data_IF_335419959105
#
_entry.id   IF_335419959105
#
_cell.length_a   1.000
_cell.length_b   1.000
_cell.length_c   1.000
_cell.angle_alpha   90.00
_cell.angle_beta   90.00
_cell.angle_gamma   90.00
#
_symmetry.space_group_name_H-M   'P 1'
#
loop_
_entity.id
_entity.type
_entity.pdbx_description
1 polymer ?
#
# COMPACT_ATOMS: atom_id res chain seq x y z
N UNK A 1 -23.10 48.61 -0.52
CA UNK A 1 -24.07 47.42 0.51
C UNK A 1 -23.81 46.16 0.28
N UNK A 2 -24.29 45.96 -0.91
CA UNK A 2 -24.65 44.78 -2.11
C UNK A 2 -23.44 43.60 -1.95
N UNK A 3 -22.62 44.68 -1.92
CA UNK A 3 -20.58 44.10 -1.57
C UNK A 3 -20.47 43.63 -0.22
N UNK A 4 -21.00 43.79 0.86
CA UNK A 4 -20.78 43.55 2.04
C UNK A 4 -22.05 41.85 2.52
N UNK A 5 -22.45 42.09 1.72
CA UNK A 5 -23.64 40.51 1.76
C UNK A 5 -22.96 39.64 0.99
N UNK A 6 -22.19 39.74 -0.34
CA UNK A 6 -21.44 38.98 -0.82
C UNK A 6 -20.59 38.67 -0.07
N UNK A 7 -19.45 39.12 0.43
CA UNK A 7 -18.57 39.08 1.63
C UNK A 7 -18.49 38.44 2.42
N UNK A 8 -20.10 38.30 3.00
CA UNK A 8 -20.24 37.17 4.37
C UNK A 8 -20.53 36.39 3.76
N UNK A 9 -21.12 36.34 2.90
CA UNK A 9 -21.57 34.47 2.16
C UNK A 9 -20.11 34.32 1.87
N UNK A 10 -19.37 34.70 1.19
CA UNK A 10 -18.22 34.32 1.07
C UNK A 10 -17.49 33.68 2.64
N UNK A 11 -16.91 34.19 3.20
CA UNK A 11 -16.09 33.65 4.70
C UNK A 11 -17.04 33.18 5.52
N UNK A 12 -18.64 32.93 4.83
CA UNK A 12 -18.83 31.75 5.46
C UNK A 12 -18.91 30.33 5.56
N UNK A 13 -18.96 30.81 3.54
CA UNK A 13 -18.24 29.79 2.87
C UNK A 13 -17.12 29.26 2.80
N UNK A 14 -16.11 29.77 3.02
CA UNK A 14 -14.51 29.48 3.36
C UNK A 14 -14.81 28.94 4.69
N UNK A 15 -15.20 29.21 5.45
CA UNK A 15 -15.53 28.82 6.83
C UNK A 15 -15.61 27.49 7.26
N UNK A 16 -16.77 26.89 6.13
CA UNK A 16 -17.25 25.80 6.31
C UNK A 16 -16.61 24.85 5.54
N UNK A 17 -15.94 25.18 4.09
CA UNK A 17 -15.11 24.19 3.23
C UNK A 17 -13.39 24.42 4.09
N UNK A 18 -13.02 25.48 5.23
CA UNK A 18 -11.98 25.33 5.87
C UNK A 18 -12.10 23.98 6.62
N UNK A 19 -13.07 24.13 7.62
CA UNK A 19 -13.06 23.15 8.35
C UNK A 19 -13.40 21.37 7.86
N UNK A 20 -13.77 21.54 6.65
CA UNK A 20 -13.61 20.26 5.84
C UNK A 20 -12.55 20.04 5.12
N UNK A 21 -11.46 20.77 4.78
CA UNK A 21 -10.00 20.22 4.52
C UNK A 21 -9.34 19.97 5.56
N UNK A 22 -9.71 21.04 7.01
CA UNK A 22 -8.94 20.53 8.13
C UNK A 22 -9.56 19.15 8.61
N UNK A 23 -10.72 18.57 8.52
CA UNK A 23 -10.91 17.62 8.54
C UNK A 23 -9.98 15.73 7.58
N UNK A 24 -10.14 16.98 5.93
CA UNK A 24 -9.43 16.32 5.52
C UNK A 24 -7.29 15.77 5.40
N UNK A 25 -7.28 16.93 6.09
CA UNK A 25 -5.74 17.08 6.42
C UNK A 25 -5.46 16.24 7.65
N UNK A 26 -6.98 16.01 8.46
CA UNK A 26 -6.71 15.23 9.85
C UNK A 26 -6.85 13.86 9.82
N UNK A 27 -7.00 13.12 8.76
CA UNK A 27 -7.21 11.87 7.92
C UNK A 27 -5.83 11.38 7.95
N UNK A 28 -5.51 10.09 8.97
CA UNK A 28 -3.97 9.48 8.61
C UNK A 28 -3.68 9.11 7.22
N UNK A 29 -2.99 9.59 6.27
CA UNK A 29 -3.03 8.68 5.16
C UNK A 29 -1.91 7.62 5.85
N UNK A 30 -2.49 6.38 5.85
CA UNK A 30 -1.63 5.04 6.00
C UNK A 30 -0.74 4.92 4.74
N UNK A 31 0.25 5.22 4.74
CA UNK A 31 1.11 5.03 3.64
C UNK A 31 1.60 3.26 4.29
N UNK A 32 0.90 2.60 3.25
CA UNK A 32 0.81 1.13 3.20
C UNK A 32 1.36 0.59 2.27
N UNK A 33 2.35 1.89 1.83
CA UNK A 33 2.77 1.58 -0.11
C UNK A 33 4.71 1.60 0.84
N UNK A 34 4.84 0.26 0.51
CA UNK A 34 6.71 0.34 0.17
C UNK A 34 7.15 1.67 -0.91
N UNK A 35 8.37 2.01 -0.82
CA UNK A 35 8.59 2.98 -1.69
C UNK A 35 8.66 2.49 -2.91
N UNK A 36 8.42 2.89 -4.11
CA UNK A 36 8.38 2.27 -5.54
C UNK A 36 9.53 1.56 -5.93
N UNK A 37 10.93 2.10 -5.79
CA UNK A 37 11.66 1.09 -5.87
C UNK A 37 12.19 -0.09 -4.98
N UNK A 38 11.29 -0.10 -3.70
CA UNK A 38 11.80 -1.88 -3.20
C UNK A 38 10.34 -2.27 -3.38
N UNK A 39 8.97 -1.60 -3.99
CA UNK A 39 8.31 -2.67 -4.76
C UNK A 39 8.50 -3.20 -6.06
N UNK A 40 9.34 -2.72 -7.25
CA UNK A 40 9.99 -3.29 -7.97
C UNK A 40 10.97 -4.25 -8.22
N UNK A 41 12.00 -4.21 -6.65
CA UNK A 41 12.61 -5.66 -6.45
C UNK A 41 12.11 -6.38 -5.84
N UNK A 42 10.81 -6.25 -5.27
CA UNK A 42 10.63 -7.28 -4.48
C UNK A 42 9.45 -7.75 -5.46
N UNK A 43 8.84 -6.91 -6.41
CA UNK A 43 7.93 -7.89 -7.74
C UNK A 43 9.14 -8.54 -8.68
N UNK A 44 10.10 -7.85 -9.49
CA UNK A 44 11.11 -8.81 -10.19
C UNK A 44 11.79 -10.27 -9.26
N UNK A 45 11.80 -10.41 -7.97
CA UNK A 45 12.26 -11.15 -7.53
C UNK A 45 11.52 -12.20 -7.28
N UNK A 46 10.18 -12.05 -7.04
CA UNK A 46 8.78 -12.72 -6.81
C UNK A 46 8.58 -13.70 -8.34
N UNK A 47 8.71 -12.61 -9.38
CA UNK A 47 7.74 -12.68 -10.58
C UNK A 47 8.64 -13.82 -10.90
N UNK A 48 10.33 -13.76 -11.25
CA UNK A 48 11.09 -14.23 -11.86
C UNK A 48 11.34 -16.03 -10.78
N UNK A 49 11.16 -15.77 -9.76
CA UNK A 49 10.61 -17.35 -8.87
C UNK A 49 9.41 -18.09 -9.03
N UNK A 50 8.39 -17.28 -9.47
CA UNK A 50 6.74 -17.94 -8.83
C UNK A 50 6.56 -17.73 -10.86
N UNK A 51 7.30 -17.44 -11.36
CA UNK A 51 7.00 -17.67 -13.77
C UNK A 51 7.15 -18.80 -13.74
N UNK A 52 7.77 -19.67 -13.07
CA UNK A 52 8.31 -20.66 -13.71
C UNK A 52 7.38 -22.13 -13.02
N UNK A 53 6.51 -21.70 -12.17
CA UNK A 53 5.52 -22.46 -11.29
C UNK A 53 3.98 -22.19 -11.81
N UNK A 54 3.61 -20.91 -11.77
CA UNK A 54 2.50 -20.46 -11.89
C UNK A 54 1.94 -19.71 -13.31
N UNK A 55 3.32 -20.05 -14.02
CA UNK A 55 3.01 -19.27 -15.67
C UNK A 55 2.68 -17.76 -15.02
N UNK A 56 3.35 -16.76 -16.50
CA UNK A 56 2.88 -15.05 -16.31
C UNK A 56 2.18 -14.95 -15.87
N UNK A 57 0.80 -15.02 -16.40
CA UNK A 57 -0.44 -14.53 -15.57
C UNK A 57 -0.36 -14.33 -14.21
N UNK A 58 -0.73 -15.51 -13.70
CA UNK A 58 -0.97 -16.33 -12.54
C UNK A 58 0.17 -15.46 -11.40
N UNK A 59 1.45 -15.52 -12.11
CA UNK A 59 2.73 -14.97 -11.64
C UNK A 59 2.44 -13.38 -11.22
N UNK A 60 2.43 -12.78 -11.66
CA UNK A 60 2.00 -11.64 -11.77
C UNK A 60 0.72 -11.33 -10.85
N UNK A 61 -0.45 -11.89 -11.16
CA UNK A 61 -1.10 -11.40 -9.79
C UNK A 61 -1.18 -11.88 -8.29
N UNK A 62 -0.10 -12.97 -8.63
CA UNK A 62 0.35 -13.61 -7.11
C UNK A 62 1.22 -12.36 -6.65
N UNK A 63 2.47 -11.97 -7.09
CA UNK A 63 3.37 -11.29 -6.69
C UNK A 63 3.00 -9.79 -6.28
N UNK A 64 1.83 -9.31 -7.30
CA UNK A 64 1.17 -7.80 -6.68
C UNK A 64 0.43 -8.21 -5.63
N UNK A 65 -0.17 -9.41 -5.29
CA UNK A 65 -0.94 -9.25 -4.12
C UNK A 65 -0.03 -9.39 -3.09
N UNK A 66 1.14 -10.29 -3.15
CA UNK A 66 2.20 -10.50 -2.11
C UNK A 66 2.32 -9.11 -1.84
N UNK A 67 2.85 -8.27 -2.53
CA UNK A 67 3.65 -6.91 -2.14
C UNK A 67 2.49 -5.92 -1.69
N UNK A 68 1.25 -6.15 -2.04
CA UNK A 68 0.03 -5.44 -1.41
C UNK A 68 0.18 -5.93 0.02
N UNK A 69 -0.11 -7.03 0.26
CA UNK A 69 -0.16 -7.99 1.57
C UNK A 69 1.46 -7.72 2.72
N UNK A 70 2.18 -7.63 2.43
CA UNK A 70 3.66 -7.10 2.88
C UNK A 70 3.20 -5.75 3.22
N UNK A 71 2.80 -4.54 2.17
CA UNK A 71 2.92 -3.15 2.53
C UNK A 71 1.56 -3.32 3.81
N UNK A 72 0.79 -3.75 3.81
CA UNK A 72 -0.13 -3.75 4.87
C UNK A 72 0.21 -3.79 6.09
N UNK A 73 1.58 -4.43 6.00
CA UNK A 73 2.14 -5.49 7.83
C UNK A 73 3.47 -4.52 7.94
N UNK A 74 4.37 -4.53 6.86
CA UNK A 74 5.62 -4.22 7.26
C UNK A 74 5.68 -2.26 6.40
N UNK A 75 6.73 -1.63 6.95
CA UNK A 75 6.97 -0.09 6.23
C UNK A 75 8.28 -1.01 5.40
N UNK A 76 9.01 -0.13 5.16
CA UNK A 76 10.53 -0.11 4.05
C UNK A 76 11.49 -0.59 4.96
N UNK A 77 11.18 -0.11 6.38
CA UNK A 77 12.53 -0.60 7.30
C UNK A 77 12.70 -1.72 8.51
N UNK A 78 11.27 -2.12 8.06
CA UNK A 78 10.77 -3.06 8.79
C UNK A 78 10.79 -4.40 8.09
N UNK A 79 10.56 -4.07 6.82
CA UNK A 79 10.75 -5.19 5.45
C UNK A 79 12.31 -5.77 5.44
N UNK A 80 13.27 -4.51 5.58
CA UNK A 80 14.46 -4.73 5.47
C UNK A 80 15.23 -5.45 6.49
N UNK A 81 14.74 -5.19 7.74
CA UNK A 81 15.23 -6.21 8.78
C UNK A 81 14.81 -7.86 8.68
N UNK A 82 13.41 -7.72 8.21
CA UNK A 82 12.63 -9.40 7.81
C UNK A 82 13.57 -10.05 6.75
N UNK A 83 14.22 -9.39 5.66
CA UNK A 83 15.06 -10.29 4.37
C UNK A 83 16.49 -10.08 5.86
N UNK A 84 17.14 -9.53 6.32
CA UNK A 84 17.77 -9.85 6.80
C UNK A 84 18.67 -10.46 7.66
N UNK A 85 17.22 -11.38 7.82
CA UNK A 85 17.27 -12.89 9.03
C UNK A 85 17.07 -14.09 7.82
N UNK A 86 17.85 -14.91 8.85
CA UNK A 86 18.18 -16.56 7.76
C UNK A 86 16.32 -16.81 7.30
N UNK A 87 16.92 -17.17 5.87
CA UNK A 87 15.48 -17.45 4.67
C UNK A 87 14.82 -18.63 5.53
N UNK A 88 14.31 -19.27 6.64
CA UNK A 88 13.91 -20.19 7.16
C UNK A 88 12.81 -19.28 7.81
N UNK A 89 12.95 -17.61 8.58
CA UNK A 89 12.66 -17.20 9.11
C UNK A 89 11.58 -16.33 8.56
N UNK A 90 12.47 -15.45 7.45
CA UNK A 90 11.91 -14.84 5.85
C UNK A 90 10.33 -15.25 5.56
N UNK A 91 10.63 -17.24 5.51
CA UNK A 91 9.47 -17.69 4.93
C UNK A 91 8.40 -17.46 5.58
N UNK A 92 8.86 -18.13 7.27
CA UNK A 92 7.75 -17.75 8.40
C UNK A 92 7.28 -16.60 8.17
N UNK A 93 7.35 -15.64 8.07
CA UNK A 93 7.32 -14.42 8.33
C UNK A 93 6.57 -13.39 7.50
N UNK A 94 6.82 -13.99 6.37
CA UNK A 94 6.08 -13.86 5.22
C UNK A 94 4.94 -14.91 4.77
N UNK A 95 4.69 -15.77 4.97
CA UNK A 95 3.79 -16.69 4.89
C UNK A 95 2.24 -16.59 4.74
N UNK A 96 2.22 -15.18 5.75
CA UNK A 96 0.58 -14.78 5.94
C UNK A 96 0.23 -14.24 4.63
N UNK A 97 1.51 -13.74 3.80
CA UNK A 97 0.93 -12.78 2.28
C UNK A 97 1.07 -14.29 1.32
N UNK A 98 1.89 -14.72 1.65
CA UNK A 98 1.91 -16.16 0.64
C UNK A 98 0.40 -16.90 0.62
N UNK A 99 0.09 -17.83 1.75
CA UNK A 99 -0.53 -17.87 1.65
C UNK A 99 -2.01 -17.59 1.52
N UNK A 100 -2.39 -16.07 1.62
CA UNK A 100 -3.54 -15.39 1.31
C UNK A 100 -3.55 -15.25 -0.16
N UNK A 101 -2.55 -15.04 -0.95
CA UNK A 101 -2.38 -14.87 -2.43
C UNK A 101 -2.57 -16.29 -3.04
N UNK A 102 -2.03 -16.73 -2.54
CA UNK A 102 -2.06 -18.65 -3.13
C UNK A 102 -3.57 -18.84 -3.18
N UNK A 103 -4.49 -18.60 -2.18
CA UNK A 103 -5.90 -18.94 -2.56
C UNK A 103 -6.69 -17.78 -3.55
N UNK A 104 -6.39 -16.67 -3.50
CA UNK A 104 -6.61 -16.10 -4.22
C UNK A 104 -6.12 -16.42 -5.72
N UNK A 105 -5.08 -16.46 -5.82
CA UNK A 105 -4.53 -17.51 -7.55
C UNK A 105 -5.42 -18.62 -8.18
N UNK A 106 -6.23 -19.47 -6.86
CA UNK A 106 -6.68 -20.87 -6.86
C UNK A 106 -8.36 -20.84 -7.32
N UNK A 107 -8.65 -19.61 -7.45
CA UNK A 107 -9.76 -19.23 -7.63
C UNK A 107 -9.98 -18.44 -9.06
#
# INVERSE_FOLDING_TARGET
>A
MIYFKKLERLESMIRKYSLILLLFLLIPIKNHAFSEINQQQIYIGCYQNSKQYLGSNKAKTYCLCTIQKLGEKFNDEELKEVFKQKPEKIIKDTEFASKFCEKEIAE
#
